data_IF_011994889829
#
_entry.id   IF_011994889829
#
_cell.length_a   1.000
_cell.length_b   1.000
_cell.length_c   1.000
_cell.angle_alpha   90.00
_cell.angle_beta   90.00
_cell.angle_gamma   90.00
#
_symmetry.space_group_name_H-M   'P 1'
#
loop_
_entity.id
_entity.type
_entity.pdbx_description
1 polymer ?
#
# COMPACT_ATOMS: atom_id res chain seq x y z
N UNK A 1 -8.61 21.72 19.26
CA UNK A 1 -8.58 21.75 17.50
C UNK A 1 -8.26 22.48 16.71
N UNK A 2 -6.61 22.57 17.48
CA UNK A 2 -6.09 24.12 17.32
C UNK A 2 -4.43 24.08 16.40
N UNK A 3 -4.06 22.79 15.98
CA UNK A 3 -2.35 22.36 15.53
C UNK A 3 -2.21 21.58 13.98
N UNK A 4 -3.45 20.66 14.50
CA UNK A 4 -3.46 19.78 13.17
C UNK A 4 -4.05 20.31 11.95
N UNK A 5 -5.35 21.40 12.23
CA UNK A 5 -6.15 21.62 11.24
C UNK A 5 -5.39 22.88 10.46
N UNK A 6 -5.03 23.58 11.39
CA UNK A 6 -3.74 25.12 10.68
C UNK A 6 -2.73 24.23 10.01
N UNK A 7 -1.75 23.35 10.40
CA UNK A 7 -0.42 22.13 9.61
C UNK A 7 -1.37 22.07 8.30
N UNK A 8 -2.95 21.10 7.93
CA UNK A 8 -3.07 20.70 6.93
C UNK A 8 -3.38 21.81 5.92
N UNK A 9 -3.90 23.33 6.67
CA UNK A 9 -4.45 24.66 5.84
C UNK A 9 -3.10 24.74 4.86
N UNK A 10 -2.41 24.60 5.09
CA UNK A 10 -1.24 25.10 5.13
C UNK A 10 0.35 24.51 4.15
N UNK A 11 -0.32 23.14 3.72
CA UNK A 11 0.26 22.12 3.78
C UNK A 11 0.05 22.58 1.83
N UNK A 12 1.95 22.52 1.14
CA UNK A 12 2.15 22.29 -0.19
C UNK A 12 1.30 21.05 -1.00
N UNK A 13 0.99 21.40 -2.13
CA UNK A 13 0.00 20.61 -3.33
C UNK A 13 1.16 19.51 -3.37
N UNK A 14 2.46 19.30 -3.46
CA UNK A 14 3.14 17.95 -2.68
C UNK A 14 3.19 17.32 -1.89
N UNK A 15 2.91 17.95 -0.30
CA UNK A 15 3.14 17.23 0.22
C UNK A 15 1.42 16.74 0.57
N UNK A 16 0.54 17.39 0.26
CA UNK A 16 -0.80 16.77 -0.07
C UNK A 16 -1.10 15.65 -0.66
N UNK A 17 0.05 15.57 -2.02
CA UNK A 17 -0.28 14.61 -2.52
C UNK A 17 0.14 13.15 -2.10
N UNK A 18 1.53 13.66 -1.64
CA UNK A 18 2.48 12.37 -0.57
C UNK A 18 0.81 12.15 0.75
N UNK A 19 0.28 13.06 1.50
CA UNK A 19 -0.28 12.75 2.41
C UNK A 19 -1.76 11.80 1.69
N UNK A 20 -2.15 12.29 0.41
CA UNK A 20 -3.05 11.70 -0.69
C UNK A 20 -2.80 9.82 -0.91
N UNK A 21 -1.40 9.76 -1.25
CA UNK A 21 -0.83 8.27 -2.22
C UNK A 21 -0.56 7.83 -0.31
N UNK A 22 -0.29 8.03 0.69
CA UNK A 22 -0.17 7.43 2.14
C UNK A 22 -1.74 6.85 2.25
N UNK A 23 -2.47 7.73 2.36
CA UNK A 23 -4.07 7.44 2.94
C UNK A 23 -4.58 6.48 2.09
N UNK A 24 -4.29 6.90 0.33
CA UNK A 24 -4.49 5.61 -0.33
C UNK A 24 -4.02 4.33 -0.52
N UNK A 25 -2.71 4.70 -0.22
CA UNK A 25 -1.96 3.26 0.09
C UNK A 25 -1.84 2.41 1.16
N UNK A 26 -2.30 3.18 2.23
CA UNK A 26 -2.90 2.54 3.66
C UNK A 26 -4.63 1.91 3.18
N UNK A 27 -5.41 2.48 2.98
CA UNK A 27 -7.28 1.86 2.39
C UNK A 27 -7.23 1.17 1.23
N UNK A 28 -6.74 1.66 0.44
CA UNK A 28 -6.32 -0.60 -0.67
C UNK A 28 -5.87 -1.53 -0.17
N UNK A 29 -4.59 -1.28 0.79
CA UNK A 29 -3.55 -1.91 1.56
C UNK A 29 -4.60 -2.98 2.59
N UNK A 30 -5.09 -2.01 3.34
CA UNK A 30 -6.30 -3.11 4.12
C UNK A 30 -7.37 -3.44 3.60
N UNK A 31 -7.68 -2.87 2.88
CA UNK A 31 -9.22 -3.69 2.04
C UNK A 31 -8.79 -4.88 1.33
N UNK A 32 -7.39 -4.75 0.34
CA UNK A 32 -7.57 -5.64 -0.12
C UNK A 32 -7.27 -7.15 0.77
N UNK A 33 -5.99 -7.02 1.47
CA UNK A 33 -5.40 -7.97 2.82
C UNK A 33 -6.45 -8.50 3.56
N UNK A 34 -7.82 -7.84 4.02
CA UNK A 34 -8.44 -7.67 4.70
C UNK A 34 -10.01 -8.56 3.92
N UNK A 35 -10.13 -8.55 2.99
CA UNK A 35 -11.10 -9.39 2.08
C UNK A 35 -10.00 -10.85 1.97
N UNK A 36 -8.60 -11.13 1.77
CA UNK A 36 -7.42 -12.25 1.72
C UNK A 36 -7.55 -12.91 2.92
N UNK A 37 -7.93 -12.34 3.91
CA UNK A 37 -7.72 -12.79 5.24
C UNK A 37 -8.97 -13.39 5.35
N UNK A 38 -10.32 -13.05 5.24
CA UNK A 38 -11.75 -13.20 5.65
C UNK A 38 -12.00 -14.20 4.88
N UNK A 39 -11.95 -14.08 3.39
CA UNK A 39 -12.18 -15.42 2.56
C UNK A 39 -11.47 -16.79 2.97
N UNK A 40 -9.52 -16.57 2.98
CA UNK A 40 -8.63 -17.13 2.92
C UNK A 40 -9.34 -18.07 4.38
N UNK A 41 -9.09 -17.36 5.94
CA UNK A 41 -9.25 -17.98 6.99
C UNK A 41 -10.84 -19.02 6.64
N UNK A 42 -12.02 -18.45 6.27
CA UNK A 42 -13.34 -19.09 6.30
C UNK A 42 -13.11 -20.14 5.62
N UNK A 43 -12.27 -20.14 4.56
CA UNK A 43 -12.23 -21.48 3.61
C UNK A 43 -11.06 -22.74 4.05
N UNK A 44 -10.27 -22.15 4.51
CA UNK A 44 -9.31 -23.29 5.48
C UNK A 44 -8.77 -23.03 6.73
N UNK A 45 -9.00 -24.81 6.97
CA UNK A 45 -8.55 -24.94 8.40
C UNK A 45 -7.52 -25.97 8.65
N UNK A 46 -6.27 -25.05 8.72
CA UNK A 46 -5.19 -25.58 8.97
C UNK A 46 -4.05 -24.20 9.57
N UNK A 47 -3.31 -24.82 10.57
CA UNK A 47 -2.60 -24.38 10.78
C UNK A 47 -1.47 -23.30 9.89
N UNK A 48 -1.23 -24.35 8.99
CA UNK A 48 -0.18 -24.29 8.16
C UNK A 48 -0.67 -23.14 6.86
N UNK A 49 -1.93 -23.74 6.77
CA UNK A 49 -2.66 -22.77 5.63
C UNK A 49 -2.95 -21.67 5.85
N UNK A 50 -3.54 -21.07 6.91
CA UNK A 50 -3.79 -19.79 7.91
C UNK A 50 -2.52 -18.98 7.88
N UNK A 51 -1.32 -19.68 8.19
CA UNK A 51 0.35 -19.02 8.20
C UNK A 51 0.24 -18.58 6.63
N UNK A 52 -0.29 -19.45 5.42
CA UNK A 52 0.13 -19.20 3.84
C UNK A 52 -0.86 -18.00 4.16
N UNK A 53 -2.15 -17.91 3.87
CA UNK A 53 -2.99 -16.99 4.16
C UNK A 53 -2.28 -15.50 4.49
N UNK A 54 -1.91 -15.33 5.95
CA UNK A 54 -1.42 -14.26 6.47
C UNK A 54 -0.50 -13.75 5.34
N UNK A 55 0.72 -14.69 4.87
CA UNK A 55 1.66 -14.62 4.35
C UNK A 55 1.18 -13.82 2.88
N UNK A 56 0.16 -14.48 2.48
CA UNK A 56 -0.69 -13.91 0.86
C UNK A 56 -1.33 -12.47 1.14
N UNK A 57 -1.77 -12.42 2.30
CA UNK A 57 -2.63 -10.82 2.43
C UNK A 57 -1.40 -9.83 3.07
N UNK A 58 -0.02 -10.13 4.18
CA UNK A 58 0.83 -9.44 3.95
C UNK A 58 1.75 -9.01 2.50
N UNK A 59 1.52 -10.08 1.71
CA UNK A 59 2.36 -9.57 0.45
C UNK A 59 1.32 -8.79 -0.40
N UNK A 60 -0.09 -9.12 -0.78
CA UNK A 60 -1.09 -8.20 -1.05
C UNK A 60 -1.27 -6.65 -0.77
N UNK A 61 -0.93 -7.09 0.76
CA UNK A 61 -0.42 -4.95 1.04
C UNK A 61 0.14 -4.60 0.82
N UNK A 62 1.45 -5.08 0.81
CA UNK A 62 2.45 -4.56 0.20
C UNK A 62 2.69 -4.62 -1.20
N UNK A 63 1.71 -5.17 -2.25
CA UNK A 63 1.51 -4.91 -3.59
C UNK A 63 0.70 -3.88 -3.73
N UNK A 64 -0.65 -3.64 -3.06
CA UNK A 64 -1.44 -2.51 -3.62
C UNK A 64 -0.64 -1.43 -3.05
N UNK A 65 0.30 -0.93 -1.58
CA UNK A 65 0.64 0.07 -1.23
C UNK A 65 1.83 0.81 -2.61
N UNK A 66 2.75 -0.87 -3.05
CA UNK A 66 3.87 -0.66 -3.98
C UNK A 66 2.54 0.15 -5.70
N UNK A 67 1.71 -0.31 -5.73
CA UNK A 67 0.55 0.04 -7.11
C UNK A 67 0.52 1.71 -6.80
N UNK A 68 -0.04 2.18 -5.77
CA UNK A 68 -0.72 3.14 -5.46
C UNK A 68 0.77 4.41 -5.92
N UNK A 69 2.03 4.07 -4.98
CA UNK A 69 2.99 4.57 -5.33
C UNK A 69 3.80 4.72 -6.70
N UNK A 70 3.35 3.89 -7.70
CA UNK A 70 4.13 3.58 -8.71
C UNK A 70 2.58 3.91 -9.71
N UNK A 71 1.48 4.09 -9.23
CA UNK A 71 0.57 5.21 -10.34
C UNK A 71 0.54 6.91 -10.08
N UNK A 72 1.00 7.21 -8.38
CA UNK A 72 0.74 8.88 -8.26
C UNK A 72 2.08 9.08 -8.06
N UNK A 73 3.15 8.66 -8.66
CA UNK A 73 4.57 8.79 -8.85
C UNK A 73 5.10 9.02 -10.14
N UNK A 74 6.02 9.95 -10.89
CA UNK A 74 6.36 9.10 -11.32
C UNK A 74 8.22 8.76 -11.15
N UNK A 75 8.40 9.61 -10.02
CA UNK A 75 9.92 9.35 -9.41
C UNK A 75 9.74 7.54 -9.45
N UNK A 76 9.17 7.23 -8.64
CA UNK A 76 8.92 5.70 -8.51
C UNK A 76 9.35 4.58 -9.27
N UNK A 77 8.45 5.28 -10.70
CA UNK A 77 8.41 4.53 -12.53
C UNK A 77 10.12 4.67 -12.86
N UNK A 78 10.62 5.93 -12.27
CA UNK A 78 12.29 6.07 -12.83
C UNK A 78 13.01 5.19 -11.77
N UNK A 79 13.28 5.12 -11.04
CA UNK A 79 13.84 4.35 -9.52
C UNK A 79 13.27 2.61 -10.10
N UNK A 80 12.02 2.08 -10.36
CA UNK A 80 11.73 0.59 -10.98
C UNK A 80 12.76 1.04 -11.95
N UNK A 81 12.20 1.24 -13.40
CA UNK A 81 13.20 1.63 -14.71
C UNK A 81 14.62 1.10 -14.22
N UNK A 82 15.39 1.95 -13.14
CA UNK A 82 17.09 1.68 -12.85
C UNK A 82 16.92 0.33 -12.39
N UNK A 83 15.91 0.01 -10.97
CA UNK A 83 16.24 -1.43 -10.90
C UNK A 83 16.50 -2.57 -11.97
N UNK A 84 15.47 -2.28 -12.80
CA UNK A 84 14.78 -3.24 -13.36
C UNK A 84 15.55 -3.44 -15.22
N UNK A 85 16.16 -2.24 -15.64
CA UNK A 85 16.77 -2.06 -16.53
C UNK A 85 18.08 -2.25 -16.39
N UNK A 86 19.04 -2.11 -15.37
CA UNK A 86 20.52 -2.45 -14.80
C UNK A 86 20.77 -3.85 -14.72
N UNK A 87 19.72 -5.12 -15.06
CA UNK A 87 19.41 -6.67 -15.16
C UNK A 87 20.41 -7.01 -16.66
N UNK A 88 21.13 -5.99 -17.19
CA UNK A 88 21.65 -6.46 -18.80
C UNK A 88 23.11 -6.47 -18.94
#
# INVERSE_FOLDING_TARGET
>A
MKKWQHWLENLSAEETLWLTAVFLAAMLGTMVSSIILRWGLSAYDGAGAKLAICLLATAAYGGAVFAVFYVLFPETRLALKRIFSNKK
#
